data_IF_126945600270
#
_entry.id   IF_126945600270
#
_cell.length_a   1.000
_cell.length_b   1.000
_cell.length_c   1.000
_cell.angle_alpha   90.00
_cell.angle_beta   90.00
_cell.angle_gamma   90.00
#
_symmetry.space_group_name_H-M   'P 1'
#
loop_
_entity.id
_entity.type
_entity.pdbx_description
1 polymer ?
#
# COMPACT_ATOMS: atom_id res chain seq x y z
N UNK A 1 24.99 -22.54 15.48
CA UNK A 1 23.65 -22.41 14.53
C UNK A 1 22.08 -22.87 16.15
N UNK A 2 22.25 -21.98 17.07
CA UNK A 2 21.10 -22.33 18.24
C UNK A 2 20.22 -23.01 18.04
N UNK A 3 19.25 -24.13 18.40
CA UNK A 3 17.90 -24.39 18.45
C UNK A 3 16.79 -23.61 18.15
N UNK A 4 17.09 -22.20 18.89
CA UNK A 4 15.87 -20.91 18.35
C UNK A 4 15.90 -20.58 17.14
N UNK A 5 16.56 -20.55 16.25
CA UNK A 5 16.00 -20.81 15.13
C UNK A 5 15.80 -21.73 14.19
N UNK A 6 15.12 -22.88 14.47
CA UNK A 6 14.71 -23.74 14.00
C UNK A 6 13.31 -23.51 14.25
N UNK A 7 12.92 -22.99 15.45
CA UNK A 7 11.21 -22.88 15.78
C UNK A 7 11.00 -21.85 15.40
N UNK A 8 11.47 -20.68 14.85
CA UNK A 8 11.26 -19.45 14.15
C UNK A 8 10.47 -19.76 13.03
N UNK A 9 10.71 -20.61 12.02
CA UNK A 9 10.27 -21.19 11.01
C UNK A 9 9.21 -21.81 10.94
N UNK A 10 8.80 -22.60 11.94
CA UNK A 10 7.20 -23.23 12.01
C UNK A 10 6.35 -22.28 12.88
N UNK A 11 6.41 -21.29 13.08
CA UNK A 11 5.33 -20.49 13.28
C UNK A 11 3.71 -20.83 12.56
N UNK A 12 3.10 -20.97 13.01
CA UNK A 12 1.62 -21.83 12.41
C UNK A 12 0.90 -20.28 11.51
N UNK A 13 0.83 -20.05 10.04
CA UNK A 13 -0.04 -18.89 9.87
C UNK A 13 -1.09 -18.58 10.87
N UNK A 14 -1.57 -17.86 11.76
CA UNK A 14 -2.38 -17.40 12.39
C UNK A 14 -3.89 -16.50 11.61
N UNK A 15 -4.51 -17.48 10.61
CA UNK A 15 -5.58 -16.10 9.80
C UNK A 15 -6.72 -16.53 10.82
N UNK A 16 -7.39 -15.19 10.97
CA UNK A 16 -8.59 -14.58 11.80
C UNK A 16 -9.60 -14.82 10.92
N UNK A 17 -10.77 -15.58 10.78
CA UNK A 17 -12.56 -15.65 9.81
C UNK A 17 -13.26 -15.73 11.05
N UNK A 18 -13.98 -14.43 10.56
CA UNK A 18 -15.21 -14.12 11.31
C UNK A 18 -14.81 -14.23 12.75
N UNK A 19 -13.47 -13.58 13.38
CA UNK A 19 -13.63 -13.48 14.95
C UNK A 19 -12.69 -14.80 15.55
N UNK A 20 -12.99 -16.49 14.78
CA UNK A 20 -12.11 -17.30 14.92
C UNK A 20 -10.78 -17.54 14.00
N UNK A 21 -10.24 -18.30 15.29
CA UNK A 21 -8.66 -18.57 15.18
C UNK A 21 -8.26 -19.75 13.82
N UNK A 22 -7.95 -19.57 12.70
CA UNK A 22 -7.50 -20.69 11.95
C UNK A 22 -5.82 -21.18 12.32
N UNK A 23 -5.84 -21.36 12.94
CA UNK A 23 -4.19 -22.43 12.57
C UNK A 23 -3.82 -22.79 10.66
N UNK A 24 -3.49 -22.64 10.21
CA UNK A 24 -3.12 -23.38 8.83
C UNK A 24 -1.43 -24.17 9.55
N UNK A 25 -1.68 -25.04 9.63
CA UNK A 25 -0.24 -26.52 9.70
C UNK A 25 0.59 -26.48 8.73
N UNK A 26 1.69 -25.75 8.67
CA UNK A 26 2.83 -26.22 7.31
C UNK A 26 3.44 -26.99 7.45
N UNK A 27 2.56 -28.19 7.25
CA UNK A 27 3.31 -29.53 7.51
C UNK A 27 3.34 -29.74 5.99
N UNK A 28 4.75 -30.65 5.92
CA UNK A 28 5.47 -30.51 4.27
C UNK A 28 4.34 -31.85 3.09
N UNK A 29 3.06 -32.42 3.73
CA UNK A 29 2.28 -33.63 3.69
C UNK A 29 1.45 -32.42 2.33
N UNK A 30 1.71 -32.73 1.22
CA UNK A 30 0.91 -31.96 -0.23
C UNK A 30 -0.30 -32.79 -0.61
N UNK A 31 -0.45 -33.57 0.28
CA UNK A 31 -1.97 -34.30 0.33
C UNK A 31 -3.13 -33.92 1.04
N UNK A 32 -2.46 -33.02 2.36
CA UNK A 32 -3.29 -32.31 3.28
C UNK A 32 -3.90 -30.77 2.87
N UNK A 33 -2.97 -30.29 2.04
CA UNK A 33 -3.48 -29.25 1.68
C UNK A 33 -4.82 -28.93 0.58
N UNK A 34 -4.99 -29.58 0.21
CA UNK A 34 -6.55 -30.23 -0.97
C UNK A 34 -7.82 -30.17 0.31
N UNK A 35 -7.59 -30.85 1.10
CA UNK A 35 -8.61 -30.90 2.12
C UNK A 35 -9.18 -30.12 3.02
N UNK A 36 -8.00 -28.95 3.41
CA UNK A 36 -8.32 -28.06 4.43
C UNK A 36 -8.85 -26.65 4.72
N UNK A 37 -8.84 -26.28 3.02
CA UNK A 37 -9.54 -25.41 3.02
C UNK A 37 -11.21 -25.18 2.06
N UNK A 38 -12.43 -25.76 3.13
CA UNK A 38 -14.06 -25.50 3.07
C UNK A 38 -14.11 -24.04 3.49
N UNK A 39 -12.82 -23.62 4.37
CA UNK A 39 -13.43 -22.11 4.58
C UNK A 39 -13.68 -20.79 3.66
N UNK A 40 -13.45 -21.15 2.26
CA UNK A 40 -13.80 -20.00 1.23
C UNK A 40 -15.09 -20.16 0.47
N UNK A 41 -16.19 -20.48 1.09
CA UNK A 41 -17.55 -20.08 0.45
C UNK A 41 -18.55 -19.02 0.90
N UNK A 42 -18.22 -18.89 2.46
CA UNK A 42 -18.65 -17.25 3.03
C UNK A 42 -17.51 -16.57 2.44
N UNK A 43 -16.50 -16.56 2.63
CA UNK A 43 -15.36 -15.41 2.69
C UNK A 43 -15.18 -14.52 1.32
N UNK A 44 -15.63 -16.17 0.39
CA UNK A 44 -15.43 -15.31 -1.00
C UNK A 44 -16.78 -14.59 -1.42
N UNK A 45 -18.47 -14.61 -0.62
CA UNK A 45 -19.48 -13.97 -0.84
C UNK A 45 -19.34 -12.29 0.22
N UNK A 46 -18.23 -12.84 0.87
CA UNK A 46 -18.27 -11.46 1.78
C UNK A 46 -17.16 -10.29 0.91
N UNK A 47 -16.22 -10.74 0.35
CA UNK A 47 -14.87 -10.33 -0.27
C UNK A 47 -14.77 -10.78 -1.28
N UNK A 48 -15.36 -10.76 -2.43
CA UNK A 48 -15.40 -11.68 -3.82
C UNK A 48 -13.84 -11.59 -4.25
N UNK A 49 -12.72 -10.98 -3.45
CA UNK A 49 -11.49 -11.17 -4.16
C UNK A 49 -10.51 -12.37 -3.57
N UNK A 50 -10.57 -12.67 -2.13
CA UNK A 50 -10.07 -14.11 -1.93
C UNK A 50 -9.75 -15.04 -2.53
N UNK A 51 -10.73 -15.77 -3.20
CA UNK A 51 -10.01 -16.72 -4.41
C UNK A 51 -8.80 -15.89 -5.65
N UNK A 52 -8.84 -14.94 -6.11
CA UNK A 52 -8.23 -14.26 -6.33
C UNK A 52 -7.08 -14.29 -5.84
N UNK A 53 -6.91 -13.97 -5.10
CA UNK A 53 -5.45 -12.77 -3.74
C UNK A 53 -4.67 -14.15 -3.96
N UNK A 54 -5.52 -15.67 -3.22
CA UNK A 54 -4.91 -16.38 -3.14
C UNK A 54 -3.72 -17.29 -4.26
N UNK A 55 -4.36 -16.96 -5.16
CA UNK A 55 -3.95 -17.75 -6.92
C UNK A 55 -2.75 -16.47 -7.26
N UNK A 56 -2.68 -15.09 -7.02
CA UNK A 56 -2.08 -14.85 -7.43
C UNK A 56 -0.69 -14.56 -6.19
N UNK A 57 -0.66 -15.00 -5.41
CA UNK A 57 0.19 -15.19 -4.47
C UNK A 57 1.03 -16.18 -4.86
N UNK A 58 -0.09 -17.27 -4.83
CA UNK A 58 0.56 -18.80 -5.77
C UNK A 58 1.53 -18.28 -7.03
N UNK A 59 0.85 -17.80 -7.86
CA UNK A 59 1.80 -17.55 -9.24
C UNK A 59 2.96 -17.18 -8.83
N UNK A 60 2.94 -15.70 -7.99
CA UNK A 60 3.90 -14.74 -7.98
C UNK A 60 4.63 -14.85 -6.93
N UNK A 61 4.98 -16.01 -5.82
CA UNK A 61 5.72 -15.95 -5.07
C UNK A 61 7.08 -15.95 -5.44
N UNK A 62 7.54 -16.42 -6.15
CA UNK A 62 9.16 -16.53 -6.39
C UNK A 62 9.82 -15.19 -7.45
N UNK A 63 8.48 -14.41 -7.83
CA UNK A 63 9.01 -13.02 -8.09
C UNK A 63 9.58 -12.15 -7.16
N UNK A 64 10.86 -11.17 -7.24
CA UNK A 64 11.38 -10.17 -6.73
C UNK A 64 10.03 -9.61 -5.99
N UNK A 65 10.28 -8.79 -5.06
CA UNK A 65 9.24 -8.30 -3.61
C UNK A 65 10.68 -6.56 -3.44
N UNK A 66 9.56 -5.39 -4.16
CA UNK A 66 10.35 -4.31 -3.15
C UNK A 66 9.43 -3.99 -3.02
N UNK A 67 9.77 -2.83 -1.70
CA UNK A 67 9.07 -1.73 -0.63
C UNK A 67 8.87 -0.70 -1.33
N UNK A 68 7.58 -0.23 -1.61
CA UNK A 68 7.23 1.03 -1.92
C UNK A 68 6.73 1.50 -0.81
N UNK A 69 6.19 3.19 -0.92
CA UNK A 69 5.50 4.29 -0.17
C UNK A 69 4.50 5.07 -1.23
N UNK A 70 3.75 5.32 -0.91
CA UNK A 70 2.92 6.18 -1.56
C UNK A 70 2.08 7.19 -1.01
N UNK A 71 2.44 8.50 -1.08
CA UNK A 71 1.33 9.51 -0.39
C UNK A 71 0.10 10.12 -0.95
N UNK A 72 -0.78 9.20 -0.44
CA UNK A 72 -2.25 9.80 -0.72
C UNK A 72 -2.66 11.16 0.16
N UNK A 73 -2.61 11.96 -0.36
CA UNK A 73 -2.05 13.29 -0.42
C UNK A 73 -3.57 14.24 -0.32
N UNK A 74 -4.45 14.73 0.96
CA UNK A 74 -5.70 15.43 0.79
C UNK A 74 -5.22 16.82 1.17
N UNK A 75 -6.16 17.75 0.46
CA UNK A 75 -6.26 18.91 1.25
C UNK A 75 -6.61 19.33 2.64
N UNK A 76 -6.51 20.25 3.70
CA UNK A 76 -6.69 20.16 4.91
C UNK A 76 -8.08 20.20 5.28
N UNK A 77 -9.37 20.93 4.04
CA UNK A 77 -10.56 20.71 4.13
C UNK A 77 -11.42 19.63 3.41
N UNK A 78 -10.12 18.49 2.60
CA UNK A 78 -10.46 17.30 2.32
C UNK A 78 -11.79 16.98 0.99
N UNK A 79 -11.20 18.20 0.42
CA UNK A 79 -11.89 18.34 -0.70
C UNK A 79 -11.33 18.17 -2.65
N UNK A 80 -10.51 17.91 -2.01
CA UNK A 80 -8.88 18.01 -3.27
C UNK A 80 -8.14 16.73 -2.52
N UNK A 81 -7.41 16.25 -3.78
CA UNK A 81 -6.73 14.96 -3.80
C UNK A 81 -5.84 15.22 -4.78
N UNK A 82 -4.00 15.39 -3.93
CA UNK A 82 -2.92 15.61 -5.18
C UNK A 82 -2.78 14.20 -5.76
N UNK A 83 -2.76 14.51 -6.88
CA UNK A 83 -2.86 13.71 -8.14
C UNK A 83 -1.21 14.11 -8.77
N UNK A 84 -0.25 12.94 -9.47
CA UNK A 84 0.36 13.29 -10.54
C UNK A 84 0.26 12.62 -11.78
N UNK A 85 0.18 13.11 -13.20
CA UNK A 85 0.29 12.26 -14.37
C UNK A 85 1.30 11.37 -14.96
N UNK A 86 1.42 10.18 -14.76
CA UNK A 86 2.75 9.11 -14.44
C UNK A 86 2.86 8.62 -16.07
N UNK A 87 4.13 9.20 -16.16
CA UNK A 87 4.58 8.66 -17.68
C UNK A 87 4.73 7.60 -18.32
N UNK A 88 5.23 6.60 -17.25
CA UNK A 88 5.20 4.95 -17.52
C UNK A 88 3.85 4.56 -17.43
N UNK A 89 2.67 4.42 -16.65
CA UNK A 89 1.44 4.48 -17.11
C UNK A 89 0.56 4.99 -17.78
N UNK A 90 0.63 6.46 -18.17
CA UNK A 90 -0.54 7.29 -18.63
C UNK A 90 -1.60 7.25 -17.59
N UNK A 91 -1.35 7.35 -16.38
CA UNK A 91 -2.46 7.39 -15.45
C UNK A 91 -2.28 8.33 -14.02
N UNK A 92 -3.92 9.19 -13.87
CA UNK A 92 -3.10 9.77 -12.59
C UNK A 92 -3.55 9.02 -11.57
N UNK A 93 -2.05 9.53 -10.46
CA UNK A 93 -1.57 8.52 -9.57
C UNK A 93 -1.73 9.68 -8.33
N UNK A 94 -1.92 9.08 -7.01
CA UNK A 94 -0.71 9.70 -5.82
C UNK A 94 0.32 9.28 -6.02
N UNK A 95 1.46 10.51 -5.83
CA UNK A 95 3.15 10.10 -6.02
C UNK A 95 3.29 8.83 -5.21
N UNK A 96 4.57 8.45 -5.68
CA UNK A 96 5.08 6.97 -4.67
C UNK A 96 6.11 6.55 -5.49
N UNK A 97 6.84 5.99 -5.13
CA UNK A 97 8.25 5.15 -4.73
C UNK A 97 8.75 4.60 -4.43
N UNK A 98 10.03 3.97 -4.74
CA UNK A 98 11.27 2.70 -3.73
C UNK A 98 11.03 3.70 -2.51
N UNK A 99 10.95 3.19 -1.19
CA UNK A 99 11.77 2.97 0.00
C UNK A 99 13.30 2.71 -0.11
N UNK A 100 14.25 3.84 0.24
CA UNK A 100 15.38 3.92 0.57
C UNK A 100 16.18 3.65 1.27
N UNK A 101 17.43 2.49 1.36
CA UNK A 101 18.33 1.86 2.49
C UNK A 101 18.28 2.98 3.71
N UNK A 102 18.22 3.57 4.04
CA UNK A 102 18.43 5.06 5.14
C UNK A 102 16.88 5.58 5.46
N UNK A 103 15.87 5.00 5.00
CA UNK A 103 14.74 6.09 5.24
C UNK A 103 13.42 4.55 5.70
N UNK A 104 12.91 5.14 6.43
CA UNK A 104 11.03 4.37 7.03
C UNK A 104 10.04 5.14 5.85
N UNK A 105 9.18 4.15 5.83
CA UNK A 105 8.18 4.58 4.84
C UNK A 105 7.67 5.63 4.82
N UNK A 106 6.91 5.95 5.67
CA UNK A 106 6.42 7.74 5.87
C UNK A 106 7.30 8.56 5.40
N UNK A 107 8.61 8.87 5.67
CA UNK A 107 9.23 9.30 5.48
C UNK A 107 9.59 9.46 3.18
N UNK A 108 9.81 8.65 3.18
CA UNK A 108 9.94 7.76 1.69
C UNK A 108 8.30 8.10 0.66
N UNK A 109 7.01 8.13 1.27
CA UNK A 109 6.10 8.97 1.03
C UNK A 109 6.27 10.63 0.94
N UNK A 110 6.68 10.83 1.95
CA UNK A 110 6.22 12.40 2.01
C UNK A 110 7.50 13.16 1.28
N UNK A 111 8.84 12.21 0.82
CA UNK A 111 9.74 12.83 -0.26
C UNK A 111 9.40 12.64 -1.57
N UNK A 112 8.62 11.04 -1.92
CA UNK A 112 8.08 10.97 -3.40
C UNK A 112 7.23 12.25 -3.41
N UNK A 113 5.99 12.85 -2.89
CA UNK A 113 5.05 13.78 -2.92
C UNK A 113 5.87 15.34 -3.06
N UNK A 114 7.06 15.35 -1.95
CA UNK A 114 7.77 16.97 -2.24
C UNK A 114 8.72 16.84 -4.01
N UNK A 115 9.13 15.37 -4.00
CA UNK A 115 10.33 15.25 -5.43
C UNK A 115 9.03 15.08 -6.58
N UNK A 116 7.72 14.26 -6.51
CA UNK A 116 7.12 14.58 -7.68
C UNK A 116 6.34 16.34 -7.99
N UNK A 117 6.06 16.71 -6.80
CA UNK A 117 5.08 17.66 -6.92
C UNK A 117 5.67 19.08 -6.57
N UNK A 118 6.37 18.88 -5.32
CA UNK A 118 7.12 20.50 -4.92
C UNK A 118 6.29 20.32 -3.18
N UNK A 119 5.01 20.25 -3.08
CA UNK A 119 4.31 20.17 -2.43
C UNK A 119 4.78 19.36 -0.74
N UNK A 120 4.62 20.49 0.43
CA UNK A 120 4.90 19.40 1.47
C UNK A 120 3.96 19.13 2.04
N UNK A 121 3.54 18.03 2.48
CA UNK A 121 2.76 17.04 3.30
C UNK A 121 3.17 16.39 4.48
N UNK A 122 2.10 15.82 5.29
CA UNK A 122 2.51 15.59 6.77
C UNK A 122 1.28 14.29 6.63
N UNK A 123 1.69 13.67 8.02
CA UNK A 123 0.92 12.55 7.93
C UNK A 123 -0.43 12.40 8.48
N UNK A 124 -1.39 12.46 8.24
CA UNK A 124 -2.63 12.68 9.04
C UNK A 124 -2.61 11.74 10.45
N UNK A 125 -2.98 12.32 11.38
CA UNK A 125 -2.71 11.63 12.51
C UNK A 125 -3.85 10.66 13.00
N UNK A 126 -3.13 9.21 13.22
CA UNK A 126 -3.96 8.54 13.50
C UNK A 126 -3.92 8.28 15.63
N UNK A 127 -5.12 8.87 15.66
CA UNK A 127 -4.22 8.41 17.52
C UNK A 127 -5.52 7.41 18.36
N UNK A 128 -5.48 6.37 17.25
CA UNK A 128 -6.10 4.87 17.89
C UNK A 128 -4.61 4.11 17.70
N UNK A 129 -4.46 3.17 19.06
CA UNK A 129 -2.97 2.61 19.51
C UNK A 129 -1.81 3.70 19.34
N UNK A 130 -1.51 4.16 20.18
CA UNK A 130 -0.01 4.93 20.49
C UNK A 130 -0.03 4.18 21.24
N UNK A 131 1.06 3.39 20.64
CA UNK A 131 1.80 2.31 21.36
C UNK A 131 3.30 3.21 22.13
N UNK A 132 3.16 4.30 22.66
CA UNK A 132 4.05 5.39 22.97
C UNK A 132 4.98 4.80 24.14
N UNK A 133 6.64 4.31 24.17
CA UNK A 133 7.34 3.75 24.65
C UNK A 133 8.25 4.61 25.44
N UNK A 134 8.42 4.87 26.59
CA UNK A 134 9.05 5.87 27.19
C UNK A 134 10.44 5.14 27.35
N UNK A 135 11.46 5.90 27.13
CA UNK A 135 12.69 5.90 27.32
C UNK A 135 13.60 5.08 26.55
N UNK A 136 13.52 4.39 25.31
CA UNK A 136 13.68 2.75 24.85
C UNK A 136 14.39 3.35 23.30
N UNK A 137 14.79 2.18 22.86
CA UNK A 137 15.42 2.04 21.33
C UNK A 137 14.47 1.21 20.74
N UNK A 138 13.06 1.81 21.10
CA UNK A 138 12.03 2.06 19.60
C UNK A 138 10.94 2.84 19.89
N UNK A 139 10.23 3.33 18.68
CA UNK A 139 9.33 4.24 18.57
C UNK A 139 7.92 3.77 17.86
N UNK A 140 7.18 4.30 18.09
CA UNK A 140 6.05 4.00 16.94
C UNK A 140 6.09 4.79 15.40
N UNK A 141 6.04 4.21 14.55
CA UNK A 141 6.27 5.59 13.19
C UNK A 141 4.20 5.58 12.44
N UNK A 142 3.75 6.75 11.88
CA UNK A 142 3.03 6.59 11.13
C UNK A 142 2.15 5.21 10.70
N UNK A 143 1.52 4.89 10.97
CA UNK A 143 0.45 3.60 10.27
C UNK A 143 0.33 4.33 9.10
N UNK A 144 0.45 3.04 8.19
CA UNK A 144 0.20 3.35 6.70
C UNK A 144 -1.29 2.96 6.44
N UNK A 145 -2.25 3.68 6.15
CA UNK A 145 -3.77 3.53 5.87
C UNK A 145 -3.92 2.28 5.13
N UNK A 146 -2.91 1.41 4.51
CA UNK A 146 -3.55 0.63 3.48
C UNK A 146 -1.90 -0.34 3.37
N UNK A 147 -2.07 -1.64 3.34
CA UNK A 147 -1.03 -2.04 2.79
C UNK A 147 -1.29 -2.49 1.67
N UNK A 148 -0.79 -2.54 0.01
CA UNK A 148 -0.82 -3.01 -1.29
C UNK A 148 -0.10 -4.22 -1.70
N UNK A 149 -0.49 -5.07 -2.12
CA UNK A 149 0.20 -5.91 -3.16
C UNK A 149 -0.30 -5.86 -4.48
N UNK A 150 0.65 -4.85 -5.65
CA UNK A 150 1.22 -4.58 -6.58
C UNK A 150 1.70 -5.69 -7.43
N UNK A 151 1.02 -6.34 -8.66
CA UNK A 151 2.39 -6.69 -9.50
C UNK A 151 2.41 -5.53 -10.67
N UNK A 152 4.02 -5.75 -10.22
CA UNK A 152 3.83 -4.56 -11.50
C UNK A 152 4.97 -5.10 -13.05
N UNK A 153 4.26 -5.60 -14.22
CA UNK A 153 4.50 -6.08 -15.44
C UNK A 153 5.69 -5.76 -15.68
N UNK A 154 6.22 -6.38 -16.51
CA UNK A 154 7.50 -6.71 -17.28
C UNK A 154 7.70 -5.39 -18.01
N UNK A 155 8.47 -4.33 -18.22
CA UNK A 155 8.95 -3.31 -18.85
C UNK A 155 10.36 -3.17 -19.73
N UNK A 156 10.65 -2.77 -20.39
CA UNK A 156 12.32 -2.52 -20.58
C UNK A 156 13.40 -2.09 -20.20
N UNK A 157 12.99 -1.96 -19.17
CA UNK A 157 13.72 -1.94 -17.48
C UNK A 157 14.31 -2.98 -16.74
N UNK A 158 12.75 -3.62 -16.41
CA UNK A 158 12.91 -4.49 -15.77
C UNK A 158 12.02 -6.01 -15.70
N UNK A 159 11.93 -6.86 -15.27
CA UNK A 159 11.50 -8.27 -15.23
C UNK A 159 9.95 -7.86 -14.23
N UNK A 160 8.69 -8.58 -14.71
CA UNK A 160 7.68 -8.40 -13.89
C UNK A 160 7.90 -8.39 -12.59
N UNK A 161 7.55 -7.76 -11.31
CA UNK A 161 7.94 -8.03 -10.23
C UNK A 161 7.04 -7.05 -8.77
N UNK A 162 6.79 -7.34 -7.64
CA UNK A 162 6.13 -7.33 -7.19
C UNK A 162 6.35 -5.90 -6.34
N UNK A 163 5.21 -5.06 -6.15
CA UNK A 163 5.67 -3.87 -4.91
C UNK A 163 4.66 -3.81 -3.97
N UNK A 164 5.65 -4.34 -2.34
CA UNK A 164 4.30 -4.01 -1.32
C UNK A 164 4.37 -2.68 -1.28
N UNK A 165 3.39 -2.47 -1.46
CA UNK A 165 3.49 -0.79 -1.45
C UNK A 165 2.66 -0.38 0.19
N UNK A 166 3.24 0.53 1.18
CA UNK A 166 2.33 1.36 2.24
C UNK A 166 1.69 2.75 1.76
N UNK A 167 0.75 2.56 1.89
CA UNK A 167 0.01 4.08 1.15
C UNK A 167 -0.20 4.55 2.50
N UNK A 168 0.07 5.61 2.65
CA UNK A 168 0.13 6.79 3.88
C UNK A 168 -0.80 7.73 3.44
N UNK A 169 -2.13 7.85 4.27
CA UNK A 169 -2.95 9.10 4.41
C UNK A 169 -2.26 10.61 5.11
N UNK A 170 -2.06 11.51 3.71
CA UNK A 170 -1.00 12.50 4.04
C UNK A 170 -1.78 14.00 3.64
N UNK A 171 -1.75 14.89 4.20
CA UNK A 171 -2.54 15.99 4.34
C UNK A 171 -1.28 17.40 3.95
N UNK A 172 -1.62 17.65 2.73
CA UNK A 172 -1.11 19.58 2.72
C UNK A 172 -1.75 20.64 2.10
N UNK A 173 -0.94 21.78 2.67
CA UNK A 173 -1.68 22.98 1.92
C UNK A 173 -2.03 22.95 0.44
N UNK A 174 -3.33 23.12 -0.06
CA UNK A 174 -3.38 23.05 -1.54
C UNK A 174 -3.56 24.45 -2.21
N UNK A 175 -2.66 25.80 -1.20
CA UNK A 175 -2.10 26.87 -2.27
C UNK A 175 -0.54 27.03 -2.10
N UNK A 176 0.13 25.70 -1.76
CA UNK A 176 1.81 25.72 -1.96
C UNK A 176 1.84 25.66 -3.38
N UNK A 177 2.68 25.93 -4.19
CA UNK A 177 3.31 26.13 -5.00
C UNK A 177 3.11 24.90 -5.62
N UNK A 178 2.87 24.21 -7.03
CA UNK A 178 3.01 22.96 -7.75
C UNK A 178 4.62 23.02 -8.40
N UNK A 179 5.37 22.24 -8.58
CA UNK A 179 6.35 21.96 -9.28
C UNK A 179 6.69 20.69 -9.15
N UNK A 180 5.67 20.52 -10.60
CA UNK A 180 5.95 18.96 -11.28
C UNK A 180 7.44 19.05 -11.76
N UNK A 181 7.83 17.79 -11.42
CA UNK A 181 9.33 16.81 -11.74
C UNK A 181 8.30 16.39 -12.94
N UNK A 182 9.12 17.06 -14.13
CA UNK A 182 8.86 16.60 -15.17
C UNK A 182 9.63 15.53 -16.07
N UNK A 183 10.66 14.56 -15.26
CA UNK A 183 11.21 13.37 -15.72
C UNK A 183 10.41 12.52 -15.67
N UNK A 184 9.68 12.45 -14.52
CA UNK A 184 8.90 11.28 -14.61
C UNK A 184 7.56 11.21 -14.23
N UNK A 185 6.65 12.95 -14.19
CA UNK A 185 5.35 12.88 -14.18
C UNK A 185 4.93 14.12 -15.55
N UNK A 186 4.18 13.88 -16.17
CA UNK A 186 3.42 14.86 -17.43
C UNK A 186 2.76 16.24 -16.94
N UNK A 187 2.19 15.98 -15.74
CA UNK A 187 1.56 16.64 -14.72
C UNK A 187 1.06 16.85 -13.52
N UNK A 188 0.51 17.62 -12.70
CA UNK A 188 0.11 17.44 -11.05
C UNK A 188 -1.19 18.58 -10.68
N UNK A 189 -2.14 17.61 -10.32
CA UNK A 189 -3.23 18.58 -9.78
C UNK A 189 -3.50 18.02 -8.31
N UNK A 190 -4.24 19.33 -8.12
CA UNK A 190 -5.22 19.14 -7.19
C UNK A 190 -6.89 18.75 -7.75
N UNK A 191 -7.24 17.77 -7.24
CA UNK A 191 -8.49 17.37 -7.97
C UNK A 191 -9.54 17.00 -6.95
N UNK A 192 -10.90 17.31 -7.17
CA UNK A 192 -11.95 16.97 -6.16
C UNK A 192 -12.22 15.81 -6.58
N UNK A 193 -12.95 15.43 -4.96
CA UNK A 193 -13.91 13.95 -5.30
C UNK A 193 -14.36 13.58 -6.66
N UNK A 194 -15.39 14.73 -7.35
CA UNK A 194 -16.38 14.35 -8.35
C UNK A 194 -15.56 14.08 -9.57
N UNK A 195 -14.46 15.39 -10.21
CA UNK A 195 -13.83 15.33 -10.97
C UNK A 195 -12.49 13.95 -11.10
N UNK A 196 -12.30 13.35 -10.34
CA UNK A 196 -11.29 12.12 -10.19
C UNK A 196 -12.42 11.17 -10.06
N UNK A 197 -13.69 10.79 -9.72
CA UNK A 197 -14.20 9.34 -9.98
C UNK A 197 -14.88 9.68 -11.60
N UNK A 198 -15.27 10.46 -12.05
CA UNK A 198 -16.45 10.79 -13.34
C UNK A 198 -14.72 11.16 -14.20
N UNK A 199 -13.88 11.46 -14.22
CA UNK A 199 -13.31 12.11 -15.59
C UNK A 199 -11.89 11.81 -15.66
N UNK A 200 -11.11 11.33 -14.54
CA UNK A 200 -9.86 10.90 -14.58
C UNK A 200 -9.23 9.78 -14.56
N UNK A 201 -8.52 9.07 -15.51
CA UNK A 201 -8.26 7.59 -15.48
C UNK A 201 -7.29 7.89 -14.66
N UNK A 202 -7.53 6.63 -13.25
CA UNK A 202 -7.54 6.11 -12.33
C UNK A 202 -7.41 4.55 -11.94
N UNK A 203 -6.56 4.20 -10.87
CA UNK A 203 -7.19 2.69 -10.54
C UNK A 203 -8.32 3.35 -9.28
N UNK A 204 -9.05 1.97 -9.48
CA UNK A 204 -9.89 1.32 -8.50
C UNK A 204 -9.55 2.12 -6.88
N UNK A 205 -8.42 1.40 -6.69
CA UNK A 205 -7.96 1.96 -5.21
C UNK A 205 -7.84 3.53 -4.75
N UNK A 206 -7.19 4.19 -6.26
CA UNK A 206 -7.12 5.77 -5.72
C UNK A 206 -8.74 5.99 -5.77
N UNK A 207 -9.85 5.96 -6.31
CA UNK A 207 -11.15 6.37 -6.33
C UNK A 207 -11.76 5.71 -4.96
N UNK A 208 -11.35 4.76 -4.07
CA UNK A 208 -12.34 4.07 -3.15
C UNK A 208 -11.45 4.80 -2.06
N UNK A 209 -10.15 5.69 -1.90
CA UNK A 209 -10.01 6.43 -0.85
C UNK A 209 -10.23 7.61 -1.21
N UNK A 210 -10.50 8.51 -2.29
CA UNK A 210 -11.30 9.53 -2.35
C UNK A 210 -13.01 9.30 -2.10
N UNK A 211 -13.34 8.31 -2.45
CA UNK A 211 -14.39 7.98 -1.49
C UNK A 211 -14.69 8.32 -0.02
N UNK A 212 -13.86 7.57 0.37
CA UNK A 212 -13.77 7.48 1.90
C UNK A 212 -13.15 8.70 2.48
N UNK A 213 -12.36 9.73 1.89
CA UNK A 213 -11.46 10.20 2.72
C UNK A 213 -11.87 12.19 2.41
N UNK A 214 -12.64 12.22 0.88
CA UNK A 214 -12.87 13.30 0.47
C UNK A 214 -14.32 13.56 0.90
N UNK A 215 -14.87 15.08 0.98
CA UNK A 215 -16.45 15.54 1.38
C UNK A 215 -16.91 15.83 -0.19
#
# INVERSE_FOLDING_TARGET
MTEINKKALNWPIVDYVDGRKVFNDCSSDTNTLNKGFSVNSQISKKYGGKRIMKAIFKNTKDHKKHFTATGYTVNKNRTKMLLIHHKGLNKWLPPGGHIEDNEVPHEAAIREVYEETGVMAIPIKDDENDLALKGIKEAQIPRPYALMYQIIPKSKKDVEHIHLDMVFALEADDSDKITAQYKEVHDVRWVTRKSLIDEYDTFDSVRNFARSMLK
#
